data_IF_204192304536
#
_entry.id   IF_204192304536
#
_cell.length_a   1.000
_cell.length_b   1.000
_cell.length_c   1.000
_cell.angle_alpha   90.00
_cell.angle_beta   90.00
_cell.angle_gamma   90.00
#
_symmetry.space_group_name_H-M   'P 1'
#
loop_
_entity.id
_entity.type
_entity.pdbx_description
1 polymer ?
#
# COMPACT_ATOMS: atom_id res chain seq x y z
N UNK A 1 16.95 32.34 59.59
CA UNK A 1 18.28 31.87 58.43
C UNK A 1 17.99 30.25 58.18
N UNK A 2 17.56 29.59 58.70
CA UNK A 2 17.30 27.78 58.56
C UNK A 2 15.88 27.65 58.00
N UNK A 3 14.87 28.54 58.28
CA UNK A 3 13.65 28.30 57.84
C UNK A 3 13.23 29.10 56.00
N UNK A 4 13.84 30.07 56.03
CA UNK A 4 14.18 30.60 54.56
C UNK A 4 14.80 29.75 53.91
N UNK A 5 15.97 29.10 54.08
CA UNK A 5 16.83 27.58 52.72
C UNK A 5 15.73 26.29 53.02
N UNK A 6 15.06 26.25 54.06
CA UNK A 6 13.96 25.08 53.92
C UNK A 6 12.64 25.58 52.96
N UNK A 7 12.15 26.96 52.99
CA UNK A 7 11.54 27.24 51.65
C UNK A 7 12.16 27.33 50.69
N UNK A 8 13.65 28.16 50.10
CA UNK A 8 13.92 28.12 49.23
C UNK A 8 14.27 26.26 48.08
N UNK A 9 14.81 25.54 48.83
CA UNK A 9 14.72 24.39 49.04
C UNK A 9 13.50 23.58 48.44
N UNK A 10 12.74 23.69 49.01
CA UNK A 10 10.89 23.29 48.96
C UNK A 10 10.59 23.59 47.48
N UNK A 11 10.84 25.21 46.74
CA UNK A 11 10.48 25.91 45.62
C UNK A 11 10.95 25.58 44.38
N UNK A 12 12.29 25.13 44.77
CA UNK A 12 13.70 24.73 43.66
C UNK A 12 13.24 23.51 43.30
N UNK A 13 12.36 22.52 44.26
CA UNK A 13 12.08 20.80 43.84
C UNK A 13 10.48 20.81 42.92
N UNK A 14 9.50 22.13 43.33
CA UNK A 14 8.72 21.94 42.14
C UNK A 14 8.85 22.85 41.25
N UNK A 15 9.83 23.47 40.54
CA UNK A 15 9.93 23.56 39.54
C UNK A 15 11.10 22.60 38.50
N UNK A 16 11.34 21.65 39.18
CA UNK A 16 12.18 20.38 38.18
C UNK A 16 11.11 19.73 37.74
N UNK A 17 9.76 19.50 37.79
CA UNK A 17 9.06 18.68 37.51
C UNK A 17 8.10 18.66 35.70
N UNK A 18 8.46 20.30 35.11
CA UNK A 18 7.84 20.45 34.24
C UNK A 18 8.58 19.83 33.16
N UNK A 19 8.92 18.77 32.87
CA UNK A 19 8.88 17.70 31.87
C UNK A 19 7.72 18.10 30.74
N UNK A 20 7.69 18.53 30.61
CA UNK A 20 7.06 18.84 28.80
C UNK A 20 6.98 17.44 28.27
N UNK A 21 6.34 15.87 28.59
CA UNK A 21 6.04 15.13 27.37
C UNK A 21 5.38 15.20 26.51
N UNK A 22 6.30 15.80 26.02
CA UNK A 22 5.81 15.92 24.26
C UNK A 22 6.29 14.31 23.61
N UNK A 23 5.02 13.78 24.34
CA UNK A 23 4.99 12.66 23.51
C UNK A 23 4.62 13.07 21.67
N UNK A 24 5.77 12.65 21.34
CA UNK A 24 6.15 12.79 20.01
C UNK A 24 4.91 11.69 19.10
N UNK A 25 3.62 12.06 19.07
CA UNK A 25 2.98 11.68 18.33
C UNK A 25 3.38 10.55 17.17
N UNK A 26 3.74 9.37 17.12
CA UNK A 26 4.17 8.44 15.71
C UNK A 26 2.79 8.93 14.95
N UNK A 27 3.05 9.63 14.19
CA UNK A 27 1.72 9.63 13.20
C UNK A 27 1.80 8.37 12.18
N UNK A 28 0.46 7.57 12.01
CA UNK A 28 0.66 6.64 11.39
C UNK A 28 0.26 7.46 10.09
N UNK A 29 0.58 5.90 8.88
CA UNK A 29 -0.14 6.65 7.80
C UNK A 29 -0.51 5.62 7.21
N UNK A 30 -1.85 5.15 6.74
CA UNK A 30 -3.06 4.34 5.99
C UNK A 30 -2.81 4.75 4.61
N UNK A 31 -2.65 3.90 3.35
CA UNK A 31 -2.89 3.89 2.08
C UNK A 31 -3.48 2.70 1.90
N UNK A 32 -4.85 3.32 1.13
CA UNK A 32 -5.89 2.60 0.39
C UNK A 32 -5.70 2.65 -0.77
N UNK A 33 -6.02 1.55 -1.56
CA UNK A 33 -5.84 1.39 -3.09
C UNK A 33 -6.91 0.86 -3.76
N UNK A 34 -7.96 1.58 -4.82
CA UNK A 34 -8.68 1.02 -5.35
C UNK A 34 -8.39 0.18 -6.47
N UNK A 35 -9.59 -0.37 -6.59
CA UNK A 35 -9.50 -1.55 -7.60
C UNK A 35 -9.55 -0.37 -9.10
N UNK A 36 -9.76 -1.50 -10.52
CA UNK A 36 -9.93 -0.61 -11.72
C UNK A 36 -8.90 -1.10 -12.71
N UNK A 37 -8.50 -2.26 -13.26
CA UNK A 37 -7.87 -2.60 -14.24
C UNK A 37 -6.46 -1.92 -14.39
N UNK A 38 -6.43 -1.78 -15.66
CA UNK A 38 -5.28 -0.82 -16.14
C UNK A 38 -5.00 0.69 -15.37
N UNK A 39 -6.53 1.09 -15.19
CA UNK A 39 -5.67 2.60 -14.34
C UNK A 39 -5.12 2.22 -12.68
N UNK A 40 -4.61 0.94 -12.18
CA UNK A 40 -4.25 1.03 -11.41
C UNK A 40 -2.24 1.24 -11.48
N UNK A 41 -2.09 1.53 -12.70
CA UNK A 41 -0.68 1.94 -12.87
C UNK A 41 -0.67 3.68 -12.37
N UNK A 42 -2.07 4.46 -12.37
CA UNK A 42 -1.56 5.42 -11.23
C UNK A 42 -1.54 5.11 -9.99
N UNK A 43 -1.61 3.95 -9.18
CA UNK A 43 -0.99 4.22 -7.76
C UNK A 43 0.15 4.03 -7.58
N UNK A 44 0.73 2.98 -8.64
CA UNK A 44 2.30 3.41 -9.19
C UNK A 44 3.17 4.94 -8.48
N UNK A 45 2.47 5.62 -9.61
CA UNK A 45 2.81 7.33 -9.66
C UNK A 45 2.67 7.65 -8.76
N UNK A 46 1.67 7.33 -7.70
CA UNK A 46 1.37 8.24 -6.30
C UNK A 46 2.35 7.47 -5.28
N UNK A 47 2.42 6.01 -5.33
CA UNK A 47 3.41 5.75 -4.57
C UNK A 47 5.06 6.50 -4.51
N UNK A 48 5.31 6.92 -5.69
CA UNK A 48 6.66 7.78 -6.03
C UNK A 48 6.94 8.79 -5.72
N UNK A 49 5.28 9.59 -5.80
CA UNK A 49 5.26 10.97 -5.27
C UNK A 49 5.44 10.45 -4.00
N UNK A 50 5.04 9.97 -2.94
CA UNK A 50 4.78 9.55 -1.40
C UNK A 50 6.71 9.10 -1.28
N UNK A 51 6.73 8.27 -2.01
CA UNK A 51 8.66 7.85 -1.91
C UNK A 51 9.29 9.23 -1.57
N UNK A 52 9.14 9.91 -2.82
CA UNK A 52 10.08 11.16 -2.63
C UNK A 52 9.41 12.37 -1.92
N UNK A 53 8.70 12.61 -1.22
CA UNK A 53 8.13 13.44 -0.16
C UNK A 53 8.50 12.44 0.95
N UNK A 54 9.08 11.73 1.23
CA UNK A 54 9.44 11.09 2.53
C UNK A 54 8.41 10.21 3.13
N UNK A 55 7.12 10.32 3.00
CA UNK A 55 6.50 9.74 3.33
C UNK A 55 6.13 8.39 3.58
N UNK A 56 6.61 7.78 4.72
CA UNK A 56 6.23 6.08 5.61
C UNK A 56 4.94 6.21 5.20
N UNK A 57 4.45 4.57 4.86
CA UNK A 57 3.30 4.10 4.96
C UNK A 57 3.51 3.08 5.74
N UNK A 58 2.62 2.96 7.07
CA UNK A 58 2.56 2.21 8.09
C UNK A 58 1.59 1.08 7.61
N UNK A 59 0.40 0.90 7.22
CA UNK A 59 -0.93 0.38 6.85
C UNK A 59 -0.84 0.33 5.14
N UNK A 60 -1.02 -0.76 4.72
CA UNK A 60 -1.70 -0.57 3.16
C UNK A 60 -3.00 -1.70 3.07
N UNK A 61 -4.37 -1.25 2.36
CA UNK A 61 -5.30 -1.72 1.73
C UNK A 61 -5.62 -1.50 0.33
N UNK A 62 -6.37 -3.05 0.25
CA UNK A 62 -6.19 -2.63 -1.51
C UNK A 62 -7.25 -3.27 -2.08
N UNK A 63 -8.00 -2.76 -3.27
CA UNK A 63 -8.93 -3.85 -3.69
C UNK A 63 -8.23 -4.44 -5.04
N UNK A 64 -8.43 -5.08 -6.06
CA UNK A 64 -8.50 -5.80 -7.20
C UNK A 64 -6.88 -5.50 -7.31
N UNK A 65 -6.57 -4.63 -8.71
CA UNK A 65 -5.45 -4.06 -8.91
C UNK A 65 -4.80 -3.42 -7.98
N UNK A 66 -5.47 -2.45 -7.19
CA UNK A 66 -4.78 -1.75 -5.91
C UNK A 66 -4.25 -2.89 -4.88
N UNK A 67 -4.75 -3.70 -4.61
CA UNK A 67 -4.82 -4.89 -3.53
C UNK A 67 -3.43 -5.88 -4.72
N UNK A 68 -2.60 -6.06 -5.69
CA UNK A 68 -1.86 -6.41 -6.23
C UNK A 68 -0.63 -5.55 -6.17
N UNK A 69 -1.22 -4.02 -6.23
CA UNK A 69 0.23 -2.95 -6.36
C UNK A 69 0.29 -3.13 -5.00
N UNK A 70 -0.54 -3.15 -3.60
CA UNK A 70 -0.22 -2.96 -2.38
C UNK A 70 0.56 -4.11 -1.78
N UNK A 71 0.34 -5.23 -2.19
CA UNK A 71 1.18 -6.47 -1.94
C UNK A 71 2.19 -6.32 -2.33
N UNK A 72 2.81 -5.93 -3.15
CA UNK A 72 3.63 -6.18 -3.88
C UNK A 72 4.77 -5.02 -3.09
N UNK A 73 4.05 -3.80 -3.04
CA UNK A 73 4.44 -2.19 -2.12
C UNK A 73 5.17 -3.14 -0.47
N UNK A 74 3.90 -3.83 0.32
CA UNK A 74 4.18 -4.16 1.09
C UNK A 74 5.21 -5.57 1.27
N UNK A 75 5.37 -6.12 0.26
CA UNK A 75 6.35 -6.85 0.52
C UNK A 75 7.72 -6.25 0.13
N UNK A 76 7.88 -4.97 0.04
CA UNK A 76 9.39 -4.23 0.33
C UNK A 76 9.80 -4.28 -1.38
N UNK A 77 8.90 -4.30 -2.54
CA UNK A 77 8.73 -3.42 -3.68
C UNK A 77 8.96 -1.67 -3.63
N UNK A 78 10.41 -0.77 -4.07
CA UNK A 78 9.70 0.11 -4.30
C UNK A 78 8.82 0.51 -5.29
N UNK A 79 8.74 2.17 -6.04
CA UNK A 79 7.76 2.17 -7.10
C UNK A 79 7.96 2.11 -8.68
N UNK A 80 9.79 2.57 -8.42
CA UNK A 80 10.62 1.94 -9.61
C UNK A 80 10.28 0.65 -10.47
N UNK A 81 10.55 -0.15 -9.29
CA UNK A 81 10.02 -1.50 -9.27
C UNK A 81 9.03 -1.91 -9.73
N UNK A 82 8.20 -1.45 -9.03
CA UNK A 82 6.50 -1.50 -9.50
C UNK A 82 6.54 -1.29 -10.38
N UNK A 83 6.80 0.09 -11.01
CA UNK A 83 6.44 0.25 -12.46
C UNK A 83 7.13 -0.92 -13.75
N UNK A 84 8.40 -1.10 -13.44
CA UNK A 84 8.91 -2.21 -14.46
C UNK A 84 7.99 -3.15 -14.49
N UNK A 85 7.43 -3.49 -12.88
CA UNK A 85 6.82 -5.43 -13.01
C UNK A 85 5.57 -5.19 -13.68
N UNK A 86 5.04 -4.09 -13.39
CA UNK A 86 3.50 -4.02 -14.31
C UNK A 86 3.59 -3.59 -15.26
N UNK A 87 4.72 -3.27 -16.37
CA UNK A 87 4.91 -3.31 -17.63
C UNK A 87 5.67 -4.17 -18.27
N UNK A 88 5.48 -5.33 -17.53
CA UNK A 88 5.84 -6.52 -17.99
C UNK A 88 4.49 -7.67 -18.42
N UNK A 89 4.20 -7.47 -17.16
CA UNK A 89 2.75 -8.06 -17.67
C UNK A 89 1.73 -8.35 -18.39
N UNK A 90 1.88 -9.25 -19.19
CA UNK A 90 0.43 -8.72 -20.70
C UNK A 90 -0.98 -9.17 -19.80
N UNK A 91 -1.40 -7.91 -19.16
CA UNK A 91 -3.42 -7.95 -18.72
C UNK A 91 -4.37 -8.58 -19.37
N UNK A 92 -3.87 -8.53 -20.72
CA UNK A 92 -4.92 -9.12 -21.31
C UNK A 92 -5.05 -10.66 -21.62
N UNK A 93 -3.48 -11.39 -21.18
CA UNK A 93 -3.56 -12.73 -21.17
C UNK A 93 -4.57 -12.61 -19.59
N UNK A 94 -3.73 -12.17 -18.39
CA UNK A 94 -4.45 -12.62 -17.32
C UNK A 94 -5.53 -12.49 -17.40
N UNK A 95 -6.15 -11.13 -17.36
CA UNK A 95 -7.70 -10.94 -17.40
C UNK A 95 -8.94 -11.59 -18.08
N UNK A 96 -8.45 -12.01 -19.32
CA UNK A 96 -9.61 -13.04 -20.00
C UNK A 96 -9.26 -14.69 -19.39
N UNK A 97 -8.63 -14.82 -18.76
CA UNK A 97 -8.33 -16.05 -18.22
C UNK A 97 -8.63 -17.19 -19.16
N UNK A 98 -8.04 -17.05 -20.40
CA UNK A 98 -8.29 -17.88 -21.74
C UNK A 98 -7.04 -19.03 -21.04
N UNK A 99 -7.23 -19.89 -21.38
CA UNK A 99 -5.94 -21.12 -21.28
C UNK A 99 -5.96 -21.35 -22.46
N UNK A 100 -4.45 -21.28 -22.67
CA UNK A 100 -4.21 -21.65 -24.87
C UNK A 100 -4.92 -23.41 -24.95
N UNK A 101 -5.06 -22.88 -25.92
CA UNK A 101 -5.94 -24.32 -26.71
C UNK A 101 -5.40 -25.23 -26.60
N UNK A 102 -4.08 -25.37 -26.41
CA UNK A 102 -3.64 -26.78 -25.73
C UNK A 102 -3.90 -27.12 -24.53
N UNK A 103 -4.01 -26.28 -23.56
CA UNK A 103 -4.39 -26.82 -22.56
C UNK A 103 -5.69 -27.04 -21.92
N UNK A 104 -6.73 -26.52 -23.05
CA UNK A 104 -8.18 -26.86 -22.86
C UNK A 104 -8.65 -28.57 -22.85
N UNK A 105 -9.27 -29.01 -22.04
CA UNK A 105 -10.13 -30.66 -22.20
C UNK A 105 -10.56 -30.36 -24.11
N UNK A 106 -10.54 -31.27 -24.14
CA UNK A 106 -11.44 -31.85 -25.42
C UNK A 106 -13.14 -30.91 -25.73
N UNK A 107 -13.81 -31.20 -24.63
CA UNK A 107 -15.03 -30.90 -24.49
C UNK A 107 -14.85 -29.28 -24.47
N UNK A 108 -14.34 -28.67 -23.76
CA UNK A 108 -14.57 -27.56 -23.69
C UNK A 108 -13.77 -26.88 -25.47
N UNK A 109 -13.01 -27.36 -26.03
CA UNK A 109 -13.19 -27.05 -27.50
C UNK A 109 -14.12 -27.19 -28.11
N UNK A 110 -14.68 -27.66 -28.09
CA UNK A 110 -16.29 -28.64 -29.01
C UNK A 110 -17.09 -27.76 -28.72
N UNK A 111 -17.65 -27.17 -27.62
CA UNK A 111 -18.43 -26.45 -27.13
C UNK A 111 -17.96 -24.49 -27.44
N UNK A 112 -17.06 -24.37 -26.93
CA UNK A 112 -16.12 -23.13 -28.03
C UNK A 112 -16.23 -22.91 -29.32
N UNK A 113 -16.11 -23.82 -30.11
CA UNK A 113 -16.43 -23.97 -31.59
C UNK A 113 -17.63 -23.70 -32.01
N UNK A 114 -18.84 -24.15 -31.09
CA UNK A 114 -20.36 -24.75 -31.51
C UNK A 114 -20.85 -23.16 -31.85
N UNK A 115 -20.52 -22.18 -31.12
CA UNK A 115 -21.77 -20.70 -31.73
C UNK A 115 -20.30 -19.93 -32.07
N UNK A 116 -20.78 -19.14 -32.85
CA UNK A 116 -20.16 -17.85 -33.56
C UNK A 116 -20.12 -16.64 -33.31
N UNK A 117 -21.79 -16.94 -31.80
CA UNK A 117 -22.03 -15.46 -31.38
C UNK A 117 -21.90 -16.52 -29.35
N UNK A 118 -21.42 -15.83 -29.14
CA UNK A 118 -21.33 -15.42 -27.30
C UNK A 118 -21.55 -14.59 -26.79
N UNK A 119 -22.98 -14.27 -26.58
CA UNK A 119 -22.75 -13.12 -25.65
C UNK A 119 -22.54 -13.00 -24.33
N UNK A 120 -22.30 -11.69 -23.92
CA UNK A 120 -20.96 -11.59 -22.28
C UNK A 120 -21.65 -11.80 -21.68
#
# INVERSE_FOLDING_TARGET
MKRVILIIVLFSVTFGFSQELTEKMDIKVGLVLSGGGAKGFAHVAVLKVLEEAGVRVDYIGGTSMGAIVGALYASGYNASQLDSILKTIDYNKILRDELPRKAKPFYEKEIGEKYTLTLP
#
